data_IF_000741613543
#
_entry.id   IF_000741613543
#
_cell.length_a   1.000
_cell.length_b   1.000
_cell.length_c   1.000
_cell.angle_alpha   90.00
_cell.angle_beta   90.00
_cell.angle_gamma   90.00
#
_symmetry.space_group_name_H-M   'P 1'
#
loop_
_entity.id
_entity.type
_entity.pdbx_description
1 polymer ?
#
# COMPACT_ATOMS: atom_id res chain seq x y z
N UNK A 1 -0.26 19.13 -0.71
CA UNK A 1 0.87 18.65 0.31
C UNK A 1 1.82 17.51 -0.35
N UNK A 2 0.61 16.37 -0.72
CA UNK A 2 1.47 15.33 -1.56
C UNK A 2 2.11 15.37 -2.69
N UNK A 3 2.33 15.98 -3.44
CA UNK A 3 3.60 16.66 -4.45
C UNK A 3 5.10 16.86 -3.81
N UNK A 4 4.95 17.74 -2.88
CA UNK A 4 5.91 18.17 -1.93
C UNK A 4 6.75 16.84 -1.29
N UNK A 5 5.74 15.41 -0.47
CA UNK A 5 6.33 15.22 0.44
C UNK A 5 6.55 13.75 -0.73
N UNK A 6 5.87 13.39 -1.97
CA UNK A 6 6.77 12.83 -2.22
C UNK A 6 8.10 13.05 -3.25
N UNK A 7 8.31 14.41 -3.64
CA UNK A 7 9.91 14.42 -3.85
C UNK A 7 10.57 14.44 -2.49
N UNK A 8 10.12 15.20 -0.95
CA UNK A 8 11.09 14.66 -0.17
C UNK A 8 11.58 13.35 -0.37
N UNK A 9 10.72 12.53 -0.58
CA UNK A 9 10.88 11.07 0.07
C UNK A 9 11.42 10.31 -1.23
N UNK A 10 11.33 10.85 -2.42
CA UNK A 10 12.47 10.42 -3.64
C UNK A 10 13.81 11.04 -3.05
N UNK A 11 14.60 12.47 -2.73
CA UNK A 11 15.45 12.57 -2.84
C UNK A 11 15.94 11.76 -1.71
N UNK A 12 15.24 11.37 -0.30
CA UNK A 12 15.84 10.59 0.73
C UNK A 12 16.38 9.92 0.10
N UNK A 13 15.50 8.78 -0.64
CA UNK A 13 15.63 7.38 -1.14
C UNK A 13 16.70 7.36 -1.76
N UNK A 14 17.21 8.36 -2.65
CA UNK A 14 18.32 8.53 -3.69
C UNK A 14 19.54 9.05 -2.96
N UNK A 15 19.21 9.12 -1.79
CA UNK A 15 20.55 9.88 -0.94
C UNK A 15 20.88 8.39 -0.20
N UNK A 16 19.79 7.48 0.11
CA UNK A 16 20.03 6.58 0.50
C UNK A 16 20.33 4.95 -0.17
N UNK A 17 20.48 5.21 -1.68
CA UNK A 17 20.22 4.05 -2.53
C UNK A 17 19.04 2.89 -1.99
N UNK A 18 17.81 3.95 -2.27
CA UNK A 18 16.73 3.16 -1.86
C UNK A 18 15.57 3.17 -2.58
N UNK A 19 14.70 2.67 -2.90
CA UNK A 19 13.69 2.61 -4.17
C UNK A 19 12.19 3.04 -3.07
N UNK A 20 11.22 3.24 -3.90
CA UNK A 20 10.04 3.72 -3.52
C UNK A 20 9.28 2.27 -3.98
N UNK A 21 8.73 1.52 -2.64
CA UNK A 21 7.80 0.06 -2.78
C UNK A 21 6.99 0.39 -3.01
N UNK A 22 6.10 1.39 -2.71
CA UNK A 22 4.35 1.49 -2.64
C UNK A 22 3.91 2.46 -1.62
N UNK A 23 2.50 2.73 -1.79
CA UNK A 23 1.94 3.62 -1.02
C UNK A 23 0.73 2.67 0.55
N UNK A 24 0.61 3.22 1.77
CA UNK A 24 -0.34 2.45 2.49
C UNK A 24 -1.44 3.58 3.01
N UNK A 25 -2.49 3.47 3.45
CA UNK A 25 -3.48 4.14 3.84
C UNK A 25 -4.12 3.08 5.15
N UNK A 26 -4.20 3.63 6.26
CA UNK A 26 -5.31 3.39 7.61
C UNK A 26 -6.81 4.60 7.03
N UNK A 27 -8.06 4.05 7.06
CA UNK A 27 -8.72 4.60 7.19
C UNK A 27 -9.33 5.05 8.25
N UNK A 28 -10.20 6.13 9.23
CA UNK A 28 -10.95 6.78 10.13
C UNK A 28 -11.68 5.60 10.35
N UNK A 29 -12.17 5.07 9.91
CA UNK A 29 -13.88 4.31 9.91
C UNK A 29 -12.91 2.89 9.71
N UNK A 30 -12.67 2.04 11.06
CA UNK A 30 -11.87 0.39 11.28
C UNK A 30 -12.86 -0.37 10.18
N UNK A 31 -13.62 -0.38 9.73
CA UNK A 31 -14.20 -0.98 9.10
C UNK A 31 -14.35 -0.96 7.18
N UNK A 32 -13.36 0.33 6.98
CA UNK A 32 -12.94 0.74 5.98
C UNK A 32 -11.78 0.27 5.84
N UNK A 33 -11.82 -0.98 4.31
CA UNK A 33 -10.91 -1.94 4.49
C UNK A 33 -10.49 -1.91 3.06
N UNK A 34 -11.05 -1.24 1.48
CA UNK A 34 -11.32 -1.05 0.27
C UNK A 34 -10.46 0.20 -0.42
N UNK A 35 -9.25 -0.30 -1.14
CA UNK A 35 -8.32 0.87 -1.20
C UNK A 35 -9.63 2.43 -2.35
N UNK A 36 -9.99 3.49 -1.74
CA UNK A 36 -10.54 4.80 -2.30
C UNK A 36 -9.88 5.04 -3.25
N UNK A 37 -10.79 5.69 -4.53
CA UNK A 37 -10.68 6.76 -5.59
C UNK A 37 -9.01 7.30 -5.14
N UNK A 38 -9.02 8.44 -4.07
CA UNK A 38 -8.03 9.15 -3.40
C UNK A 38 -7.02 8.40 -3.55
N UNK A 39 -6.99 7.62 -2.87
CA UNK A 39 -6.20 6.64 -2.25
C UNK A 39 -5.16 5.86 -3.74
N UNK A 40 -6.53 4.95 -4.41
CA UNK A 40 -5.69 4.71 -5.75
C UNK A 40 -4.91 5.54 -7.14
N UNK A 41 -5.20 6.68 -7.12
CA UNK A 41 -4.89 8.15 -7.40
C UNK A 41 -3.83 8.67 -7.11
N UNK A 42 -3.34 8.50 -5.90
CA UNK A 42 -1.79 8.72 -5.25
C UNK A 42 -0.86 7.42 -5.44
N UNK A 43 -1.76 6.00 -5.35
CA UNK A 43 -0.85 5.24 -5.51
C UNK A 43 -0.54 4.86 -6.81
N UNK A 44 -0.78 5.22 -7.56
CA UNK A 44 -0.96 5.26 -9.34
C UNK A 44 0.47 6.20 -9.57
N UNK A 45 0.45 7.46 -8.99
CA UNK A 45 1.66 8.37 -9.26
C UNK A 45 2.80 7.90 -9.19
N UNK A 46 2.90 7.04 -8.08
CA UNK A 46 3.80 6.00 -7.77
C UNK A 46 4.24 4.63 -9.09
N UNK A 47 3.22 4.69 -9.72
CA UNK A 47 3.46 3.66 -10.72
C UNK A 47 4.50 4.20 -11.82
N UNK A 48 4.82 5.51 -11.31
CA UNK A 48 5.57 6.33 -12.74
C UNK A 48 7.14 6.31 -12.43
N UNK A 49 7.18 6.06 -11.29
CA UNK A 49 8.74 6.20 -9.89
C UNK A 49 8.71 4.64 -10.43
N UNK A 50 8.04 3.68 -9.86
CA UNK A 50 8.43 2.22 -9.79
C UNK A 50 7.25 1.16 -10.17
N UNK A 51 7.51 0.70 -11.34
CA UNK A 51 6.24 -0.12 -12.16
C UNK A 51 5.65 -1.21 -10.78
N UNK A 52 6.69 -1.79 -10.10
CA UNK A 52 6.13 -2.78 -9.52
C UNK A 52 5.64 -2.56 -8.12
N UNK A 53 5.24 -1.30 -8.13
CA UNK A 53 4.75 -0.32 -6.58
C UNK A 53 3.58 -0.86 -6.23
N UNK A 54 3.33 -1.60 -4.76
CA UNK A 54 2.12 -2.15 -4.38
C UNK A 54 1.40 -0.81 -3.70
N UNK A 55 0.42 -0.80 -3.37
CA UNK A 55 -1.00 -0.44 -2.61
C UNK A 55 -1.57 -1.27 -1.78
N UNK A 56 -1.20 -0.31 -0.14
CA UNK A 56 -1.22 -1.86 1.02
C UNK A 56 -2.92 -0.65 2.14
N UNK A 57 -3.50 -1.55 1.81
CA UNK A 57 -4.79 -0.76 2.45
C UNK A 57 -5.12 -1.40 4.14
N UNK A 58 -4.86 -0.77 5.42
CA UNK A 58 -4.37 -1.32 7.02
C UNK A 58 -5.44 -1.55 7.07
N UNK A 59 -5.83 -2.50 7.26
CA UNK A 59 -7.07 -3.23 8.29
C UNK A 59 -6.51 -3.17 9.83
N UNK A 60 -7.48 -2.18 10.44
CA UNK A 60 -7.42 -1.37 11.57
C UNK A 60 -7.82 -2.87 12.71
N UNK A 61 -8.76 -3.80 12.15
CA UNK A 61 -8.84 -4.43 13.51
C UNK A 61 -8.43 -5.89 13.42
N UNK A 62 -6.72 -6.30 12.58
CA UNK A 62 -6.36 -6.87 12.68
C UNK A 62 -4.84 -6.12 13.27
N UNK A 63 -4.92 -5.18 14.08
CA UNK A 63 -3.38 -4.70 14.64
C UNK A 63 -3.35 -4.66 15.91
N UNK A 64 -4.59 -6.09 16.57
CA UNK A 64 -4.43 -6.26 17.65
C UNK A 64 -3.41 -6.95 18.03
N UNK A 65 -2.58 -7.35 19.13
CA UNK A 65 -1.59 -8.71 18.90
C UNK A 65 -2.14 -9.75 19.16
N UNK A 66 -3.01 -10.11 19.01
CA UNK A 66 -4.09 -11.31 19.32
C UNK A 66 -4.44 -11.68 17.71
N UNK A 67 -4.20 -11.06 16.61
CA UNK A 67 -4.71 -11.37 15.33
C UNK A 67 -3.94 -12.27 14.85
N UNK A 68 -4.42 -13.14 14.15
CA UNK A 68 -3.41 -14.01 13.29
C UNK A 68 -3.17 -14.30 11.99
N UNK A 69 -3.78 -12.81 11.80
CA UNK A 69 -3.74 -12.01 10.29
C UNK A 69 -3.37 -10.75 9.96
N UNK A 70 -2.03 -11.13 8.83
CA UNK A 70 -1.85 -9.40 8.16
C UNK A 70 -2.87 -8.37 8.36
N UNK A 71 -2.84 -7.25 9.22
CA UNK A 71 -3.26 -6.14 9.16
C UNK A 71 -3.46 -5.47 8.02
N UNK A 72 -2.40 -6.12 6.92
CA UNK A 72 -2.15 -5.38 5.20
C UNK A 72 -3.14 -6.11 4.25
N UNK A 73 -3.76 -5.23 3.38
CA UNK A 73 -4.09 -5.73 2.43
C UNK A 73 -3.65 -5.55 0.88
N UNK A 74 -3.03 -6.03 0.46
CA UNK A 74 -2.55 -5.61 -0.90
C UNK A 74 -2.91 -5.54 -1.81
N UNK A 75 -2.84 -4.55 -2.63
CA UNK A 75 -3.32 -4.01 -4.09
C UNK A 75 -2.47 -4.26 -5.11
N UNK A 76 -2.43 -4.78 -6.12
CA UNK A 76 -1.23 -4.89 -7.33
C UNK A 76 -1.95 -4.17 -8.53
N UNK A 77 -1.73 -3.13 -9.39
CA UNK A 77 -1.58 -2.64 -10.33
C UNK A 77 -1.91 -3.24 -11.33
N UNK A 78 -2.86 -4.12 -12.73
CA UNK A 78 -2.71 -4.72 -13.51
C UNK A 78 -4.05 -4.32 -14.15
N UNK A 79 -4.32 -4.97 -15.48
CA UNK A 79 -5.07 -4.38 -16.47
C UNK A 79 -5.92 -2.94 -15.98
N UNK A 80 -4.86 -1.61 -16.16
CA UNK A 80 -5.44 -0.85 -15.46
C UNK A 80 -6.32 -0.61 -14.47
N UNK A 81 -6.19 -1.48 -13.59
CA UNK A 81 -7.17 -1.62 -12.35
C UNK A 81 -5.88 -2.05 -11.15
N UNK A 82 -6.24 -1.22 -10.06
CA UNK A 82 -5.74 -2.16 -8.51
C UNK A 82 -7.13 -2.94 -8.65
N UNK A 83 -6.53 -4.23 -8.17
CA UNK A 83 -6.73 -5.36 -7.69
C UNK A 83 -5.90 -6.03 -6.10
N UNK A 84 -6.96 -6.45 -5.49
CA UNK A 84 -6.71 -6.60 -4.01
C UNK A 84 -6.07 -8.48 -4.27
N UNK A 85 -5.22 -8.41 -3.53
CA UNK A 85 -3.75 -9.62 -3.33
C UNK A 85 -4.77 -10.75 -2.19
N UNK A 86 -5.50 -11.18 -2.40
CA UNK A 86 -6.31 -11.73 -1.28
C UNK A 86 -5.32 -13.05 -1.42
N UNK A 87 -4.39 -13.47 0.16
CA UNK A 87 -3.42 -14.67 0.17
C UNK A 87 -2.18 -14.15 -0.05
N UNK A 88 -1.95 -12.91 -0.21
CA UNK A 88 -0.38 -12.61 -1.07
C UNK A 88 0.42 -13.16 0.56
N UNK A 89 0.10 -12.97 1.94
CA UNK A 89 1.03 -13.07 3.19
C UNK A 89 1.15 -14.18 3.48
N UNK A 90 0.64 -15.58 2.72
CA UNK A 90 0.45 -16.75 2.96
C UNK A 90 -0.87 -17.54 3.48
N UNK A 91 -1.60 -18.83 3.45
CA UNK A 91 -1.86 -19.33 4.38
C UNK A 91 -1.56 -20.62 4.32
N UNK A 92 -0.64 -21.30 5.10
CA UNK A 92 0.00 -22.25 5.13
C UNK A 92 0.24 -22.85 6.18
N UNK A 93 -0.29 -23.83 6.87
CA UNK A 93 0.05 -24.80 8.15
C UNK A 93 0.80 -25.19 7.08
N UNK A 94 1.84 -25.54 7.59
CA UNK A 94 3.43 -27.08 7.56
C UNK A 94 2.50 -27.40 8.83
#
# INVERSE_FOLDING_TARGET
>A
MFDVALQQAQLFAKTKNLNIGGYYVAYEDPKDIQLSASSSLLAKALLEINHDAVAFVIDAKQLTPESLRPGLIPYVYSDSKWKEQSGAFGTEKT
#
